data_IF_213194178108
#
_entry.id   IF_213194178108
#
_cell.length_a   1.000
_cell.length_b   1.000
_cell.length_c   1.000
_cell.angle_alpha   90.00
_cell.angle_beta   90.00
_cell.angle_gamma   90.00
#
_symmetry.space_group_name_H-M   'P 1'
#
loop_
_entity.id
_entity.type
_entity.pdbx_description
1 polymer ?
#
# COMPACT_ATOMS: atom_id res chain seq x y z
N UNK A 1 -13.79 -37.22 -2.82
CA UNK A 1 -11.84 -36.96 -3.29
C UNK A 1 -11.67 -37.87 -1.96
N UNK A 2 -10.84 -39.11 -2.79
CA UNK A 2 -9.87 -39.64 -1.91
C UNK A 2 -9.06 -39.31 -1.64
N UNK A 3 -8.42 -38.80 -0.41
CA UNK A 3 -7.25 -38.01 -0.26
C UNK A 3 -6.11 -39.35 -0.43
N UNK A 4 -5.28 -39.50 -1.42
CA UNK A 4 -3.97 -40.66 -1.70
C UNK A 4 -3.46 -40.00 -0.41
N UNK A 5 -3.04 -41.17 0.68
CA UNK A 5 -1.30 -40.45 1.47
C UNK A 5 -0.73 -40.89 0.62
N UNK A 6 0.39 -40.06 0.41
CA UNK A 6 1.88 -39.96 -0.02
C UNK A 6 2.71 -41.48 0.68
N UNK A 7 3.31 -42.20 0.30
CA UNK A 7 4.50 -43.41 0.62
C UNK A 7 5.08 -42.53 1.79
N UNK A 8 5.72 -43.36 2.82
CA UNK A 8 6.64 -42.77 3.50
C UNK A 8 8.26 -42.98 2.60
N UNK A 9 9.37 -42.47 3.59
CA UNK A 9 10.73 -42.56 2.57
C UNK A 9 11.04 -43.93 3.28
N UNK A 10 10.74 -44.33 4.10
CA UNK A 10 10.83 -46.18 4.33
C UNK A 10 10.31 -47.14 3.93
N UNK A 11 9.11 -47.00 3.16
CA UNK A 11 7.96 -47.39 2.91
C UNK A 11 8.49 -47.58 0.75
N UNK A 12 9.53 -46.37 0.64
CA UNK A 12 10.22 -46.33 -0.57
C UNK A 12 11.24 -47.02 -0.97
N UNK A 13 11.97 -47.25 0.55
CA UNK A 13 13.20 -48.01 0.23
C UNK A 13 12.93 -49.47 0.21
N UNK A 14 12.01 -50.28 1.12
CA UNK A 14 11.35 -51.47 1.23
C UNK A 14 10.66 -51.64 -0.41
N UNK A 15 10.25 -50.85 -0.95
CA UNK A 15 9.83 -50.85 -2.11
C UNK A 15 11.14 -51.11 -3.45
N UNK A 16 11.70 -50.25 -3.30
CA UNK A 16 13.21 -50.45 -4.25
C UNK A 16 14.08 -51.71 -3.78
N UNK A 17 14.23 -52.24 -2.40
CA UNK A 17 14.72 -53.24 -1.95
C UNK A 17 13.45 -54.46 -2.78
N UNK A 18 12.29 -54.47 -2.77
CA UNK A 18 11.65 -55.67 -3.29
C UNK A 18 11.40 -55.76 -4.68
N UNK A 19 11.71 -54.25 -5.51
CA UNK A 19 11.83 -54.35 -7.02
C UNK A 19 13.49 -54.77 -7.69
N UNK A 20 14.37 -54.88 -6.80
CA UNK A 20 15.59 -55.17 -7.16
C UNK A 20 15.24 -56.45 -6.97
N UNK A 21 15.49 -57.60 -5.70
CA UNK A 21 14.78 -58.21 -5.93
C UNK A 21 13.86 -59.19 -6.51
N UNK A 22 13.19 -58.66 -6.85
CA UNK A 22 12.26 -59.16 -7.92
C UNK A 22 12.90 -59.14 -9.46
N UNK A 23 13.58 -58.04 -9.77
CA UNK A 23 14.22 -58.24 -11.12
C UNK A 23 15.50 -59.45 -11.17
N UNK A 24 16.02 -59.31 -10.10
CA UNK A 24 16.98 -60.59 -10.31
C UNK A 24 16.72 -61.28 -10.48
N UNK A 25 15.55 -62.17 -9.45
CA UNK A 25 14.93 -63.26 -9.23
C UNK A 25 14.19 -63.70 -10.74
N UNK A 26 13.68 -62.84 -11.22
CA UNK A 26 12.83 -62.84 -12.83
C UNK A 26 14.17 -63.30 -13.78
N UNK A 27 15.13 -62.41 -13.67
CA UNK A 27 15.97 -62.56 -14.57
C UNK A 27 17.00 -64.12 -14.54
N UNK A 28 16.73 -64.39 -13.66
CA UNK A 28 17.37 -65.93 -13.03
C UNK A 28 16.66 -66.80 -13.80
N UNK A 29 14.99 -66.90 -13.67
CA UNK A 29 14.27 -67.90 -15.04
C UNK A 29 13.93 -66.97 -15.54
N UNK A 30 14.12 -66.45 -16.15
CA UNK A 30 14.34 -65.96 -17.66
C UNK A 30 12.89 -65.33 -17.78
N UNK A 31 12.05 -64.68 -16.75
CA UNK A 31 11.38 -63.97 -17.46
C UNK A 31 11.03 -62.68 -17.09
N UNK A 32 11.59 -62.33 -18.53
CA UNK A 32 11.57 -60.81 -19.11
C UNK A 32 10.77 -59.63 -18.99
N UNK A 33 9.55 -59.72 -18.78
CA UNK A 33 8.31 -59.11 -18.68
C UNK A 33 7.93 -58.91 -17.20
N UNK A 34 8.51 -59.40 -16.26
CA UNK A 34 8.52 -59.00 -14.91
C UNK A 34 9.57 -58.39 -14.49
N UNK A 35 11.27 -58.85 -14.73
CA UNK A 35 12.21 -57.97 -14.84
C UNK A 35 11.85 -56.55 -15.71
N UNK A 36 11.09 -56.49 -16.73
CA UNK A 36 11.40 -54.88 -16.91
C UNK A 36 10.21 -54.26 -16.51
N UNK A 37 9.20 -55.05 -15.76
CA UNK A 37 8.42 -54.43 -14.77
C UNK A 37 9.62 -53.49 -13.23
N UNK A 38 9.74 -54.80 -12.84
CA UNK A 38 10.30 -54.20 -11.56
C UNK A 38 11.37 -53.21 -11.74
N UNK A 39 12.27 -53.28 -13.00
CA UNK A 39 12.97 -52.26 -13.39
C UNK A 39 12.74 -50.50 -13.66
N UNK A 40 10.65 -51.01 -14.28
CA UNK A 40 10.18 -49.61 -14.13
C UNK A 40 10.28 -48.96 -12.85
N UNK A 41 9.50 -49.96 -12.22
CA UNK A 41 9.25 -49.42 -10.64
C UNK A 41 10.58 -49.02 -9.76
N UNK A 42 11.75 -49.29 -9.86
CA UNK A 42 13.02 -49.09 -9.75
C UNK A 42 13.52 -47.34 -10.15
N UNK A 43 13.03 -46.98 -11.49
CA UNK A 43 12.95 -45.70 -11.73
C UNK A 43 11.76 -45.04 -11.22
N UNK A 44 10.73 -45.57 -11.18
CA UNK A 44 10.20 -44.70 -10.33
C UNK A 44 10.24 -44.32 -9.24
N UNK A 45 10.79 -44.52 -8.49
CA UNK A 45 10.98 -44.89 -6.93
C UNK A 45 12.24 -44.16 -6.98
N UNK A 46 13.05 -43.83 -7.82
CA UNK A 46 14.17 -42.85 -7.89
C UNK A 46 13.77 -41.47 -8.56
N UNK A 47 13.03 -41.41 -9.03
CA UNK A 47 12.07 -39.84 -9.63
C UNK A 47 11.39 -39.64 -8.46
N UNK A 48 10.03 -40.32 -7.50
CA UNK A 48 9.71 -40.40 -6.31
C UNK A 48 10.61 -39.10 -4.92
N UNK A 49 11.65 -39.76 -4.50
CA UNK A 49 13.06 -39.32 -3.89
C UNK A 49 13.33 -38.11 -4.53
N UNK A 50 13.88 -37.77 -5.93
CA UNK A 50 14.28 -36.89 -6.28
C UNK A 50 12.88 -35.36 -6.07
N UNK A 51 11.84 -35.71 -6.59
CA UNK A 51 10.70 -34.86 -6.12
C UNK A 51 10.58 -34.33 -4.41
N UNK A 52 10.78 -35.39 -3.69
CA UNK A 52 11.15 -35.70 -2.47
C UNK A 52 12.37 -34.54 -2.08
N UNK A 53 13.56 -34.72 -2.85
CA UNK A 53 14.73 -33.89 -2.00
C UNK A 53 15.01 -32.88 -2.67
N UNK A 54 13.70 -32.34 -3.68
CA UNK A 54 13.45 -31.44 -4.47
C UNK A 54 12.60 -30.27 -2.92
N UNK A 55 13.69 -29.83 -1.63
CA UNK A 55 13.19 -29.29 -0.51
C UNK A 55 11.63 -28.61 -1.17
N UNK A 56 10.46 -28.51 0.11
CA UNK A 56 9.62 -28.20 -0.47
C UNK A 56 9.74 -26.63 -0.17
N UNK A 57 9.64 -25.70 -1.53
CA UNK A 57 9.48 -24.30 -1.80
C UNK A 57 8.60 -23.62 -0.17
N UNK A 58 7.78 -24.64 0.30
CA UNK A 58 7.11 -24.26 1.39
C UNK A 58 8.16 -23.82 2.43
N UNK A 59 8.99 -25.05 2.84
CA UNK A 59 9.61 -25.02 4.19
C UNK A 59 10.55 -23.86 4.48
N UNK A 60 11.24 -23.46 3.34
CA UNK A 60 11.98 -22.34 2.93
C UNK A 60 11.43 -20.90 2.93
N UNK A 61 10.28 -20.53 2.04
CA UNK A 61 9.06 -19.72 2.24
C UNK A 61 8.21 -19.82 4.19
N UNK A 62 8.07 -20.52 4.90
CA UNK A 62 7.87 -20.39 5.87
C UNK A 62 9.21 -19.80 6.78
N UNK A 63 9.88 -20.98 6.75
CA UNK A 63 11.23 -20.19 7.43
C UNK A 63 11.72 -18.80 7.06
N UNK A 64 11.47 -18.14 5.87
CA UNK A 64 11.27 -16.99 5.34
C UNK A 64 10.32 -15.93 6.05
N UNK A 65 9.01 -16.50 5.94
CA UNK A 65 7.66 -16.27 6.22
C UNK A 65 8.20 -16.19 8.13
N UNK A 66 8.62 -16.71 8.87
CA UNK A 66 8.59 -16.41 10.10
C UNK A 66 9.64 -15.52 10.96
N UNK A 67 10.98 -15.11 9.46
CA UNK A 67 11.83 -14.40 9.68
C UNK A 67 11.40 -13.01 9.42
N UNK A 68 10.53 -12.94 8.48
CA UNK A 68 10.22 -11.59 8.28
C UNK A 68 9.11 -11.28 9.07
N UNK A 69 8.28 -11.82 9.48
CA UNK A 69 7.60 -11.67 10.69
C UNK A 69 8.09 -11.56 12.28
N UNK A 70 8.89 -12.05 12.53
CA UNK A 70 10.27 -11.61 13.30
C UNK A 70 10.69 -10.13 13.05
N UNK A 71 11.09 -9.74 12.16
CA UNK A 71 11.62 -8.78 11.62
C UNK A 71 10.24 -7.94 11.55
N UNK A 72 9.43 -7.93 11.21
CA UNK A 72 8.32 -6.70 11.50
C UNK A 72 7.85 -6.77 12.69
N UNK A 73 8.06 -7.57 13.81
CA UNK A 73 7.87 -7.69 15.12
C UNK A 73 9.12 -6.58 15.96
N UNK A 74 10.03 -6.84 15.44
CA UNK A 74 11.30 -6.08 15.57
C UNK A 74 11.00 -4.71 15.30
N UNK A 75 10.95 -4.63 13.78
CA UNK A 75 11.02 -3.40 13.62
C UNK A 75 10.03 -2.42 13.97
N UNK A 76 8.51 -2.74 14.76
CA UNK A 76 7.50 -2.15 14.91
C UNK A 76 6.35 -2.25 13.49
N UNK A 77 6.84 -2.50 12.51
CA UNK A 77 6.05 -3.02 11.51
C UNK A 77 4.54 -3.23 11.41
N UNK A 78 4.18 -4.00 12.46
CA UNK A 78 3.28 -4.67 12.78
C UNK A 78 1.68 -3.80 12.39
N UNK A 79 2.03 -2.19 12.60
CA UNK A 79 0.86 -1.33 12.77
C UNK A 79 0.84 -1.24 10.90
N UNK A 80 2.14 -1.67 9.94
CA UNK A 80 2.02 -1.40 8.91
C UNK A 80 0.49 -1.69 8.07
N UNK A 81 -0.03 -3.09 8.30
CA UNK A 81 -1.44 -3.29 7.86
C UNK A 81 -2.63 -2.56 8.23
N UNK A 82 -2.38 -2.28 9.99
CA UNK A 82 -3.32 -1.41 10.31
C UNK A 82 -3.30 -0.09 9.92
N UNK A 83 -2.51 0.43 9.78
CA UNK A 83 -1.84 2.09 9.15
C UNK A 83 -3.08 2.30 7.94
N UNK A 84 -3.72 0.87 7.44
CA UNK A 84 -4.02 1.13 5.56
C UNK A 84 -5.43 1.24 6.03
N UNK A 85 -5.79 0.35 7.19
CA UNK A 85 -6.93 0.95 7.46
C UNK A 85 -7.74 2.34 8.07
N UNK A 86 -6.64 2.40 9.09
CA UNK A 86 -6.83 3.75 9.61
C UNK A 86 -6.67 4.58 8.67
N UNK A 87 -5.71 4.48 7.93
CA UNK A 87 -5.75 5.67 6.52
C UNK A 87 -6.81 5.96 6.10
N UNK A 88 -7.36 5.17 5.26
CA UNK A 88 -8.96 4.75 5.13
C UNK A 88 -9.71 5.63 5.80
N UNK A 89 -9.98 5.08 7.34
CA UNK A 89 -10.91 5.47 8.38
C UNK A 89 -10.60 7.18 8.78
N UNK A 90 -9.95 7.93 8.53
CA UNK A 90 -9.03 8.94 8.88
C UNK A 90 -9.55 9.98 7.57
N UNK A 91 -9.61 9.23 6.33
CA UNK A 91 -9.86 9.55 4.68
C UNK A 91 -11.04 10.35 5.17
N UNK A 92 -12.20 9.08 5.54
CA UNK A 92 -13.44 8.97 5.65
C UNK A 92 -14.34 10.14 6.31
N UNK A 93 -12.95 10.33 7.40
CA UNK A 93 -13.42 10.94 8.78
C UNK A 93 -13.30 12.55 8.52
N UNK A 94 -11.88 12.99 7.75
CA UNK A 94 -12.08 14.24 6.77
C UNK A 94 -13.16 14.82 5.93
N UNK A 95 -13.25 13.54 4.75
CA UNK A 95 -14.02 13.91 4.05
C UNK A 95 -15.71 14.30 4.46
N UNK A 96 -15.62 13.47 5.34
CA UNK A 96 -17.40 13.91 6.18
C UNK A 96 -17.08 15.04 7.10
N UNK A 97 -15.96 15.73 7.74
CA UNK A 97 -15.60 16.87 8.53
C UNK A 97 -15.84 18.14 7.51
N UNK A 98 -15.13 18.02 6.65
CA UNK A 98 -15.21 18.79 5.31
C UNK A 98 -16.56 19.37 5.03
N UNK A 99 -17.50 18.09 4.47
CA UNK A 99 -18.84 18.03 4.46
C UNK A 99 -19.28 19.11 5.24
N UNK A 100 -19.55 18.72 6.49
CA UNK A 100 -20.03 19.48 7.49
C UNK A 100 -19.54 20.71 7.46
N UNK A 101 -18.15 21.21 7.39
CA UNK A 101 -17.49 22.67 7.44
C UNK A 101 -18.45 23.40 6.33
N UNK A 102 -18.91 22.25 5.03
CA UNK A 102 -19.13 23.56 3.86
C UNK A 102 -20.43 23.75 4.53
N UNK A 103 -21.16 22.84 4.85
CA UNK A 103 -22.60 23.18 5.48
C UNK A 103 -22.65 24.07 6.82
N UNK A 104 -21.77 23.95 7.84
CA UNK A 104 -21.72 25.11 8.73
C UNK A 104 -21.24 26.47 8.25
N UNK A 105 -20.41 26.89 7.16
CA UNK A 105 -20.38 28.17 6.18
C UNK A 105 -21.92 28.37 5.64
N UNK A 106 -22.30 27.29 5.23
CA UNK A 106 -23.30 28.28 4.35
C UNK A 106 -24.36 28.45 5.94
N UNK A 107 -24.67 27.60 6.44
CA UNK A 107 -25.69 28.15 7.14
C UNK A 107 -25.17 29.58 8.28
N UNK A 108 -24.16 29.57 8.59
CA UNK A 108 -23.24 31.05 9.28
C UNK A 108 -23.80 32.01 8.37
N UNK A 109 -23.08 31.76 7.03
CA UNK A 109 -23.62 33.19 6.14
C UNK A 109 -24.87 33.53 5.62
N UNK A 110 -25.57 32.36 5.53
CA UNK A 110 -26.99 32.62 5.31
C UNK A 110 -28.50 32.44 6.23
N UNK A 111 -28.10 32.04 7.60
CA UNK A 111 -29.12 31.76 8.46
C UNK A 111 -28.74 32.32 9.65
N UNK A 112 -27.64 32.57 9.83
CA UNK A 112 -27.00 33.38 11.16
C UNK A 112 -27.05 34.57 10.91
N UNK A 113 -27.69 35.42 12.36
CA UNK A 113 -27.46 37.21 12.44
C UNK A 113 -26.77 37.27 13.91
N UNK A 114 -26.05 38.14 13.99
CA UNK A 114 -25.04 38.87 15.20
C UNK A 114 -25.81 39.90 15.45
N UNK A 115 -25.53 39.66 16.99
CA UNK A 115 -26.33 41.34 17.67
C UNK A 115 -25.57 42.59 17.35
N UNK A 116 -25.47 43.47 16.54
CA UNK A 116 -24.43 44.59 16.26
C UNK A 116 -24.92 45.73 17.38
N UNK A 117 -24.19 45.96 18.25
CA UNK A 117 -24.81 47.05 19.29
C UNK A 117 -23.90 48.54 18.88
N UNK A 118 -24.88 49.24 18.48
CA UNK A 118 -24.20 50.69 18.20
C UNK A 118 -25.29 51.23 18.96
N UNK A 119 -23.91 52.45 19.16
CA UNK A 119 -24.49 53.81 20.41
C UNK A 119 -25.18 54.40 19.84
N UNK A 120 -26.66 54.31 20.02
CA UNK A 120 -27.58 55.95 19.15
C UNK A 120 -26.82 57.14 19.27
N UNK A 121 -26.96 57.69 18.19
CA UNK A 121 -26.00 59.63 18.53
C UNK A 121 -27.06 60.06 18.53
N UNK A 122 -28.12 59.76 19.55
CA UNK A 122 -29.37 60.66 19.56
C UNK A 122 -30.08 60.82 20.73
N UNK A 123 -30.45 59.32 21.07
CA UNK A 123 -31.15 58.88 22.26
C UNK A 123 -29.87 57.99 23.00
N UNK A 124 -30.25 58.15 24.37
CA UNK A 124 -29.10 57.17 25.61
C UNK A 124 -29.85 55.83 25.94
N UNK A 125 -30.73 55.01 24.72
CA UNK A 125 -30.81 53.72 24.38
C UNK A 125 -30.11 53.13 23.79
N UNK A 126 -28.98 51.86 24.07
CA UNK A 126 -28.67 51.03 22.96
C UNK A 126 -29.79 50.25 22.12
N UNK A 127 -29.67 50.10 20.85
CA UNK A 127 -30.43 49.25 20.03
C UNK A 127 -29.32 48.68 19.45
N UNK A 128 -29.87 47.24 19.96
CA UNK A 128 -29.74 46.12 19.22
C UNK A 128 -29.99 45.66 17.51
N UNK A 129 -29.19 45.89 17.05
CA UNK A 129 -29.58 45.29 15.28
C UNK A 129 -29.10 44.10 14.98
N UNK A 130 -29.67 42.94 14.84
CA UNK A 130 -29.62 41.56 14.52
C UNK A 130 -29.00 42.00 12.65
N UNK A 131 -27.51 41.39 12.22
CA UNK A 131 -27.16 41.78 10.50
C UNK A 131 -26.67 40.70 10.75
N UNK A 132 -26.57 40.32 9.26
CA UNK A 132 -26.05 38.71 8.78
C UNK A 132 -24.58 38.36 9.27
N UNK A 133 -24.27 37.20 9.60
CA UNK A 133 -22.99 36.80 10.16
C UNK A 133 -22.00 36.61 9.20
N UNK A 134 -22.48 37.28 7.81
CA UNK A 134 -21.19 36.89 6.77
C UNK A 134 -20.48 38.22 7.12
N UNK A 135 -19.21 37.75 6.45
CA UNK A 135 -17.85 38.60 6.77
C UNK A 135 -17.59 38.45 8.24
N UNK A 136 -18.28 37.79 9.53
CA UNK A 136 -17.88 37.87 10.91
C UNK A 136 -16.62 36.54 11.15
N UNK A 137 -16.08 35.91 10.12
CA UNK A 137 -15.22 34.48 10.29
C UNK A 137 -14.12 34.88 10.92
N UNK A 138 -13.73 34.40 12.39
CA UNK A 138 -12.77 33.99 12.84
C UNK A 138 -11.57 34.32 11.93
N UNK A 139 -10.31 34.94 12.71
CA UNK A 139 -9.37 34.93 11.46
C UNK A 139 -8.34 34.14 11.84
N UNK A 140 -8.02 33.01 10.47
CA UNK A 140 -7.43 31.94 10.63
C UNK A 140 -5.57 31.89 10.74
N UNK A 141 -4.92 32.91 11.28
CA UNK A 141 -3.72 32.89 11.14
C UNK A 141 -2.44 32.25 11.14
N UNK A 142 -2.86 30.90 11.40
CA UNK A 142 -2.25 29.82 11.51
C UNK A 142 -2.38 28.79 10.07
N UNK A 143 -3.55 29.34 8.94
CA UNK A 143 -3.84 28.34 7.66
C UNK A 143 -3.17 29.65 6.77
N UNK A 144 -3.63 30.74 7.04
CA UNK A 144 -2.89 31.98 6.27
C UNK A 144 -1.40 32.34 6.50
N UNK A 145 -0.81 31.73 7.65
CA UNK A 145 0.95 31.61 7.17
C UNK A 145 1.21 30.62 6.61
N UNK A 146 1.01 29.28 6.51
CA UNK A 146 1.17 28.23 5.71
C UNK A 146 0.46 28.52 4.06
N UNK A 147 -0.60 29.03 3.70
CA UNK A 147 -0.93 29.47 2.26
C UNK A 147 0.05 30.76 2.16
N UNK A 148 0.82 31.54 3.21
CA UNK A 148 1.76 32.76 2.80
C UNK A 148 2.91 31.76 2.43
N UNK A 149 3.33 30.71 2.84
CA UNK A 149 4.82 29.91 3.20
C UNK A 149 4.94 29.20 1.75
N UNK A 150 3.29 28.35 1.45
CA UNK A 150 3.12 27.77 0.12
C UNK A 150 3.34 28.76 -1.10
N UNK A 151 2.75 29.80 -0.97
CA UNK A 151 3.22 30.81 -2.05
C UNK A 151 4.53 30.91 -2.15
N UNK A 152 5.07 31.24 -1.07
CA UNK A 152 6.41 32.01 -1.95
C UNK A 152 7.57 30.50 -2.09
N UNK A 153 7.42 29.30 -1.38
CA UNK A 153 8.08 28.10 -2.22
C UNK A 153 8.05 28.41 -3.70
N UNK A 154 6.55 28.31 -3.85
CA UNK A 154 6.21 28.53 -5.39
C UNK A 154 6.53 29.37 -6.85
N UNK A 155 7.18 31.11 -6.00
CA UNK A 155 7.45 31.88 -6.46
C UNK A 155 9.18 31.31 -6.15
N UNK A 156 10.14 30.71 -5.33
CA UNK A 156 11.33 30.24 -5.26
C UNK A 156 11.02 29.30 -6.76
N UNK A 157 10.65 28.17 -6.62
CA UNK A 157 10.55 27.36 -7.88
C UNK A 157 10.46 27.60 -9.08
N UNK A 158 9.61 28.69 -9.04
CA UNK A 158 9.20 29.32 -10.33
C UNK A 158 10.47 30.08 -11.10
N UNK A 159 11.11 30.97 -10.32
CA UNK A 159 12.05 31.55 -10.22
C UNK A 159 13.64 30.66 -10.52
N UNK A 160 13.67 29.60 -9.92
CA UNK A 160 14.98 28.33 -10.20
C UNK A 160 14.26 28.06 -11.62
N UNK A 161 13.35 27.30 -12.02
CA UNK A 161 12.90 26.96 -13.44
C UNK A 161 13.23 28.03 -14.47
N UNK A 162 12.87 29.08 -14.16
CA UNK A 162 12.83 29.81 -15.36
C UNK A 162 14.75 30.80 -15.68
N UNK A 163 15.20 30.22 -14.57
CA UNK A 163 16.57 30.42 -14.80
C UNK A 163 17.33 29.47 -15.89
N UNK A 164 16.84 28.16 -15.15
CA UNK A 164 17.12 26.96 -15.86
C UNK A 164 16.56 26.86 -17.45
N UNK A 165 15.30 27.60 -17.86
CA UNK A 165 14.58 27.82 -18.98
C UNK A 165 15.54 28.88 -19.69
N UNK A 166 16.03 30.32 -19.00
CA UNK A 166 16.97 31.37 -19.84
C UNK A 166 18.25 30.47 -20.21
N UNK A 167 18.79 29.98 -19.02
CA UNK A 167 19.65 29.07 -19.53
C UNK A 167 19.95 27.93 -21.04
N UNK A 168 18.99 27.75 -21.05
CA UNK A 168 18.54 26.39 -21.95
C UNK A 168 18.67 27.05 -23.52
N UNK A 169 19.61 26.12 -24.11
CA UNK A 169 19.83 27.11 -25.74
C UNK A 169 18.68 26.58 -26.78
N UNK A 170 17.78 25.89 -26.54
CA UNK A 170 16.40 24.85 -27.22
C UNK A 170 15.20 25.23 -26.48
N UNK A 171 14.12 24.88 -27.24
CA UNK A 171 13.10 24.93 -27.25
C UNK A 171 12.54 23.64 -26.64
N UNK A 172 12.83 22.38 -26.94
CA UNK A 172 12.09 21.15 -26.75
C UNK A 172 13.07 20.95 -25.42
N UNK A 173 13.95 21.78 -24.81
CA UNK A 173 14.40 21.51 -23.50
C UNK A 173 13.70 22.26 -22.29
N UNK A 174 13.15 23.56 -22.22
CA UNK A 174 12.16 24.29 -22.10
C UNK A 174 10.75 23.29 -21.46
N UNK A 175 10.42 22.65 -22.97
CA UNK A 175 9.13 21.60 -22.43
C UNK A 175 9.29 21.00 -22.06
N UNK A 176 10.61 19.71 -21.97
CA UNK A 176 10.87 19.20 -20.88
C UNK A 176 11.03 19.74 -19.41
N UNK A 177 11.45 20.65 -19.05
CA UNK A 177 11.89 21.18 -17.79
C UNK A 177 10.22 21.30 -16.90
N UNK A 178 9.33 22.02 -18.25
CA UNK A 178 8.10 22.73 -17.51
C UNK A 178 7.28 21.36 -17.57
N UNK A 179 7.63 20.24 -17.93
CA UNK A 179 6.69 19.26 -18.09
C UNK A 179 7.23 18.22 -16.49
N UNK A 180 8.42 17.79 -16.68
CA UNK A 180 9.10 17.41 -15.42
C UNK A 180 8.60 18.24 -13.96
N UNK A 181 8.39 19.63 -14.01
CA UNK A 181 8.16 20.34 -12.64
C UNK A 181 6.89 20.13 -12.33
N UNK A 182 6.27 19.98 -13.41
CA UNK A 182 4.51 19.50 -13.47
C UNK A 182 4.39 17.81 -12.94
N UNK A 183 5.32 17.26 -13.13
CA UNK A 183 4.70 15.53 -12.87
C UNK A 183 5.29 15.70 -11.23
N UNK A 184 6.39 16.13 -11.01
CA UNK A 184 6.61 16.29 -9.75
C UNK A 184 5.85 16.95 -8.91
N UNK A 185 5.09 18.26 -8.91
CA UNK A 185 4.54 18.64 -8.47
C UNK A 185 3.18 17.92 -7.93
N UNK A 186 2.26 17.18 -9.22
CA UNK A 186 1.48 16.45 -9.12
C UNK A 186 1.44 15.29 -8.35
N UNK A 187 2.80 14.25 -8.11
CA UNK A 187 3.19 13.21 -7.39
C UNK A 187 3.21 13.82 -5.97
N UNK A 188 3.96 15.42 -5.49
CA UNK A 188 3.94 15.74 -3.92
C UNK A 188 2.31 16.13 -3.25
N UNK A 189 1.54 16.30 -4.11
CA UNK A 189 -0.16 16.46 -4.32
C UNK A 189 -0.83 15.28 -3.95
N UNK A 190 -0.11 14.20 -4.47
CA UNK A 190 -0.71 12.78 -4.02
C UNK A 190 -0.34 12.14 -3.23
N UNK A 191 0.19 12.33 -2.21
CA UNK A 191 0.66 11.69 -0.55
C UNK A 191 -0.51 12.76 0.30
#
# INVERSE_FOLDING_TARGET
MTTNKPMTSEQLDELMTVAVNMQRDSEKVGERSVAMFAYAVQVAVLELRKVREIKPADEDHVAAMNSITAIIAILGLSDTLGISEQVAELKAQRDALAAENARLIKFITQECHVAHIEPETFYEEEITRYVSADGYQPETPASDALLAEVRAQVWMEAKDLAKSAIASDSIDHIDFLFDGKAAQLRKGAAQ
#
